data_IF_528721562352
#
_entry.id   IF_528721562352
#
_cell.length_a   1.000
_cell.length_b   1.000
_cell.length_c   1.000
_cell.angle_alpha   90.00
_cell.angle_beta   90.00
_cell.angle_gamma   90.00
#
_symmetry.space_group_name_H-M   'P 1'
#
loop_
_entity.id
_entity.type
_entity.pdbx_description
1 polymer ?
#
# COMPACT_ATOMS: atom_id res chain seq x y z
N UNK A 1 -20.31 -9.04 -2.91
CA UNK A 1 -20.65 -9.09 -4.96
C UNK A 1 -19.98 -10.20 -4.84
N UNK A 2 -20.38 -10.79 -6.32
CA UNK A 2 -19.54 -12.38 -6.80
C UNK A 2 -18.41 -11.75 -7.13
N UNK A 3 -17.17 -12.45 -7.18
CA UNK A 3 -16.17 -12.20 -7.54
C UNK A 3 -16.00 -11.56 -8.88
N UNK A 4 -16.29 -11.92 -9.55
CA UNK A 4 -16.52 -11.01 -11.57
C UNK A 4 -17.03 -10.10 -11.31
N UNK A 5 -17.90 -9.99 -10.75
CA UNK A 5 -18.58 -8.47 -10.97
C UNK A 5 -17.69 -7.40 -10.22
N UNK A 6 -17.00 -7.71 -8.61
CA UNK A 6 -15.92 -7.04 -8.47
C UNK A 6 -14.91 -7.12 -9.36
N UNK A 7 -14.35 -7.72 -9.90
CA UNK A 7 -13.40 -7.85 -10.63
C UNK A 7 -13.15 -6.40 -12.08
N UNK A 8 -14.71 -6.53 -12.66
CA UNK A 8 -15.05 -6.03 -13.92
C UNK A 8 -14.82 -4.41 -13.02
N UNK A 9 -15.65 -4.15 -12.11
CA UNK A 9 -15.20 -2.85 -11.33
C UNK A 9 -14.11 -2.22 -10.95
N UNK A 10 -13.19 -3.08 -10.36
CA UNK A 10 -12.27 -2.87 -10.26
C UNK A 10 -11.10 -2.56 -11.25
N UNK A 11 -11.36 -3.46 -12.43
CA UNK A 11 -10.89 -3.01 -14.06
C UNK A 11 -11.24 -1.58 -14.84
N UNK A 12 -12.36 -1.50 -14.49
CA UNK A 12 -12.78 -0.02 -14.62
C UNK A 12 -12.02 1.19 -13.73
N UNK A 13 -11.99 1.01 -12.47
CA UNK A 13 -11.75 1.91 -11.67
C UNK A 13 -10.26 1.78 -11.82
N UNK A 14 -8.83 0.75 -12.54
CA UNK A 14 -7.88 1.09 -12.67
C UNK A 14 -7.38 1.26 -13.89
N UNK A 15 -7.91 0.59 -14.85
CA UNK A 15 -7.51 1.40 -16.55
C UNK A 15 -6.44 0.51 -16.79
N UNK A 16 -5.51 1.56 -17.48
CA UNK A 16 -4.15 1.29 -17.75
C UNK A 16 -2.93 1.67 -16.61
N UNK A 17 -3.16 2.31 -15.69
CA UNK A 17 -2.67 2.47 -13.92
C UNK A 17 -2.29 1.11 -13.70
N UNK A 18 -0.51 1.50 -13.43
CA UNK A 18 0.02 0.33 -12.55
C UNK A 18 -0.10 0.17 -10.97
N UNK A 19 -0.66 -1.28 -10.97
CA UNK A 19 -1.80 -1.36 -9.76
C UNK A 19 -0.87 -2.63 -9.02
N UNK A 20 -0.96 -2.57 -7.44
CA UNK A 20 -0.40 -3.32 -6.62
C UNK A 20 -1.31 -4.24 -5.90
N UNK A 21 -1.74 -4.81 -5.53
CA UNK A 21 -2.84 -5.52 -4.72
C UNK A 21 -2.11 -6.57 -3.69
N UNK A 22 -2.76 -6.52 -2.85
CA UNK A 22 -2.09 -7.22 -1.46
C UNK A 22 -2.42 -8.89 -1.79
N UNK A 23 -1.39 -9.69 -1.83
CA UNK A 23 -1.74 -11.41 -2.40
C UNK A 23 -1.51 -12.34 -1.02
N UNK A 24 -2.00 -11.62 0.39
CA UNK A 24 -1.08 -12.48 1.51
C UNK A 24 -3.18 -13.22 1.61
N UNK A 25 -2.41 -14.67 1.82
CA UNK A 25 -3.30 -15.03 2.02
C UNK A 25 -4.23 -15.80 0.76
N UNK A 26 -5.20 -15.64 0.18
CA UNK A 26 -6.42 -15.62 -0.63
C UNK A 26 -6.19 -14.92 -1.47
N UNK A 27 -4.93 -14.28 -1.92
CA UNK A 27 -4.69 -13.39 -3.05
C UNK A 27 -4.23 -13.66 -4.20
N UNK A 28 -3.32 -14.72 -3.68
CA UNK A 28 -3.10 -15.50 -5.39
C UNK A 28 -4.40 -15.47 -6.23
N UNK A 29 -5.21 -16.36 -5.91
CA UNK A 29 -6.04 -16.56 -7.16
C UNK A 29 -6.68 -15.45 -7.52
N UNK A 30 -6.70 -14.30 -6.83
CA UNK A 30 -7.52 -12.82 -7.19
C UNK A 30 -6.36 -12.17 -8.08
N UNK A 31 -5.49 -12.05 -7.72
CA UNK A 31 -4.15 -11.26 -8.15
C UNK A 31 -4.10 -12.26 -9.77
N UNK A 32 -4.23 -13.52 -10.07
CA UNK A 32 -4.09 -14.04 -11.18
C UNK A 32 -5.64 -13.60 -12.17
N UNK A 33 -6.70 -13.66 -11.42
CA UNK A 33 -8.12 -12.97 -12.16
C UNK A 33 -7.36 -11.48 -12.83
N UNK A 34 -7.48 -11.09 -11.64
CA UNK A 34 -7.39 -9.47 -12.40
C UNK A 34 -6.40 -9.28 -13.53
N UNK A 35 -5.33 -10.02 -13.41
CA UNK A 35 -4.18 -10.04 -14.54
C UNK A 35 -4.57 -10.66 -15.50
N UNK A 36 -5.85 -11.06 -15.76
CA UNK A 36 -6.03 -11.41 -16.70
C UNK A 36 -6.53 -10.42 -17.35
N UNK A 37 -7.32 -9.65 -16.89
CA UNK A 37 -8.08 -8.45 -17.29
C UNK A 37 -7.31 -7.38 -17.56
N UNK A 38 -6.21 -7.02 -16.29
CA UNK A 38 -5.18 -5.41 -16.18
C UNK A 38 -3.84 -6.42 -16.15
N UNK A 39 -3.47 -6.47 -17.31
CA UNK A 39 -1.68 -7.00 -17.31
C UNK A 39 -0.89 -5.78 -16.64
N UNK A 40 -1.25 -4.63 -15.88
CA UNK A 40 -0.46 -4.14 -15.49
C UNK A 40 -0.92 -4.26 -13.69
N UNK A 41 -1.43 -5.10 -13.39
CA UNK A 41 -1.70 -5.62 -11.86
C UNK A 41 -0.52 -6.53 -11.23
N UNK A 42 0.21 -6.54 -10.54
CA UNK A 42 1.30 -7.18 -9.69
C UNK A 42 0.57 -7.12 -8.07
N UNK A 43 0.61 -8.60 -7.65
CA UNK A 43 0.74 -8.96 -6.35
C UNK A 43 1.76 -8.91 -5.55
N UNK A 44 1.48 -8.24 -4.00
CA UNK A 44 2.53 -8.03 -2.88
C UNK A 44 2.06 -9.20 -1.89
N UNK A 45 2.92 -9.87 -1.54
CA UNK A 45 2.70 -10.92 -0.03
C UNK A 45 3.32 -10.14 0.96
N UNK A 46 2.26 -9.76 1.82
CA UNK A 46 3.37 -9.61 3.32
C UNK A 46 3.60 -10.11 4.07
N UNK A 47 4.81 -9.95 4.47
CA UNK A 47 5.71 -10.74 5.78
C UNK A 47 5.71 -9.66 6.92
N UNK A 48 6.32 -9.90 7.96
CA UNK A 48 7.10 -9.12 9.02
C UNK A 48 8.09 -8.59 8.14
N UNK A 49 8.85 -8.75 7.34
CA UNK A 49 10.22 -8.59 6.45
C UNK A 49 9.80 -7.92 5.34
N UNK A 50 8.72 -7.87 4.91
CA UNK A 50 8.58 -6.94 3.29
C UNK A 50 7.27 -6.01 4.09
N UNK A 51 6.82 -6.02 5.12
CA UNK A 51 5.88 -4.95 5.43
C UNK A 51 6.97 -3.94 6.72
N UNK A 52 8.04 -4.33 6.98
CA UNK A 52 9.43 -3.59 7.48
C UNK A 52 9.84 -2.71 6.29
N UNK A 53 10.07 -3.40 5.69
CA UNK A 53 10.44 -2.46 4.09
C UNK A 53 10.07 -1.51 3.62
N UNK A 54 8.79 -2.10 3.33
CA UNK A 54 6.90 -1.19 2.64
C UNK A 54 7.16 0.17 3.35
N UNK A 55 7.11 -0.09 4.97
CA UNK A 55 6.94 1.39 5.66
C UNK A 55 8.56 2.20 5.63
N UNK A 56 9.39 1.56 5.99
CA UNK A 56 10.59 2.44 5.89
C UNK A 56 10.60 3.41 4.45
N UNK A 57 10.17 3.15 3.16
CA UNK A 57 10.38 3.47 1.90
C UNK A 57 8.99 4.21 1.81
N UNK A 58 8.20 3.90 2.80
CA UNK A 58 7.21 5.53 2.61
C UNK A 58 7.30 6.30 4.01
N UNK A 59 8.14 6.46 4.67
CA UNK A 59 8.96 7.40 5.70
C UNK A 59 9.84 7.67 4.73
N UNK A 60 10.32 7.07 4.29
CA UNK A 60 11.58 7.98 3.18
C UNK A 60 11.11 9.35 2.60
N UNK A 61 9.90 7.97 2.08
CA UNK A 61 9.58 9.49 0.81
C UNK A 61 8.72 10.43 1.41
N UNK A 62 8.17 10.31 2.45
CA UNK A 62 7.75 11.41 3.41
C UNK A 62 8.19 12.30 3.67
N UNK A 63 9.09 11.85 4.18
CA UNK A 63 11.13 13.14 4.73
C UNK A 63 11.35 13.70 3.90
N UNK A 64 11.24 12.90 2.57
CA UNK A 64 11.96 13.44 1.36
C UNK A 64 11.01 14.40 0.24
N UNK A 65 9.75 14.54 0.66
CA UNK A 65 8.34 15.28 0.28
C UNK A 65 8.45 14.75 -1.38
N UNK A 66 8.42 13.47 -1.65
CA UNK A 66 8.21 12.93 -2.97
C UNK A 66 7.02 12.34 -2.72
N UNK A 67 5.76 12.65 -1.71
CA UNK A 67 4.73 12.42 -1.98
C UNK A 67 4.25 13.30 -0.89
N UNK A 68 3.15 13.96 -2.11
CA UNK A 68 2.41 14.89 -1.44
C UNK A 68 0.91 13.95 -1.15
N UNK A 69 0.30 14.32 0.30
CA UNK A 69 -0.95 13.57 0.91
C UNK A 69 -2.15 14.68 0.50
N UNK A 70 -3.39 14.11 0.02
CA UNK A 70 -4.40 14.98 0.57
C UNK A 70 -5.26 15.00 1.54
N UNK A 71 -5.74 16.22 2.31
CA UNK A 71 -6.85 15.95 3.39
C UNK A 71 -7.33 15.10 3.24
N UNK A 72 -8.22 14.52 4.23
CA UNK A 72 -8.78 13.38 4.20
C UNK A 72 -8.81 12.14 5.14
N UNK A 73 -9.44 11.03 4.90
CA UNK A 73 -8.67 10.12 6.09
C UNK A 73 -7.93 9.54 6.06
N UNK A 74 -6.81 9.48 5.12
CA UNK A 74 -5.31 8.93 4.49
C UNK A 74 -4.20 9.64 5.68
N UNK A 75 -4.89 11.16 5.48
CA UNK A 75 -3.98 12.21 6.82
C UNK A 75 -4.63 11.34 8.19
N UNK A 76 -5.46 11.36 8.47
CA UNK A 76 -5.72 10.67 10.22
C UNK A 76 -5.37 10.08 10.22
N UNK A 77 -5.09 8.76 9.29
CA UNK A 77 -4.74 7.29 9.80
C UNK A 77 -2.70 7.34 9.62
N UNK A 78 -2.51 8.45 8.70
CA UNK A 78 -0.98 8.61 8.82
C UNK A 78 -0.45 8.98 9.91
N UNK A 79 -1.04 9.86 10.89
CA UNK A 79 -1.54 10.82 11.59
C UNK A 79 -0.90 9.38 12.90
N UNK A 80 -2.06 8.75 13.15
CA UNK A 80 -2.37 7.76 14.31
C UNK A 80 -1.02 6.52 13.99
N UNK A 81 -1.11 6.38 12.97
CA UNK A 81 -0.12 5.19 12.67
C UNK A 81 1.43 5.63 12.84
N UNK A 82 1.80 6.86 12.77
CA UNK A 82 3.03 7.38 13.06
C UNK A 82 3.17 7.71 14.68
N UNK A 83 2.12 8.24 15.42
CA UNK A 83 2.02 8.37 16.96
C UNK A 83 2.66 7.09 17.46
N UNK A 84 2.02 6.09 16.63
CA UNK A 84 1.88 4.60 17.69
C UNK A 84 3.15 3.83 17.36
N UNK A 85 3.74 4.25 16.07
CA UNK A 85 5.05 3.89 16.06
C UNK A 85 6.04 4.30 16.58
N UNK A 86 6.57 5.94 16.99
CA UNK A 86 6.74 6.49 17.95
C UNK A 86 6.97 6.14 19.15
N UNK A 87 5.52 5.82 19.39
CA UNK A 87 5.31 5.62 21.15
C UNK A 87 6.01 4.32 21.55
N UNK A 88 5.63 2.92 20.51
CA UNK A 88 6.08 1.85 20.95
C UNK A 88 7.04 0.96 20.06
N UNK A 89 8.28 2.00 19.82
CA UNK A 89 9.23 1.58 18.79
C UNK A 89 8.72 0.88 17.40
N UNK A 90 8.96 -0.22 17.19
CA UNK A 90 8.76 -0.76 15.57
C UNK A 90 7.50 -1.37 16.04
N UNK A 91 6.54 -1.12 15.58
CA UNK A 91 4.92 -1.37 15.10
C UNK A 91 4.56 -0.38 13.94
N UNK A 92 4.00 -1.70 13.35
CA UNK A 92 3.97 -1.42 11.58
C UNK A 92 2.45 -1.33 11.69
N UNK A 93 1.33 -1.08 12.34
CA UNK A 93 -0.49 -0.82 12.41
C UNK A 93 -0.73 -0.07 12.76
N UNK A 94 -1.72 0.39 12.50
CA UNK A 94 -2.72 1.04 13.67
C UNK A 94 -2.91 0.46 14.78
N UNK A 95 -3.11 1.50 15.93
CA UNK A 95 -4.02 0.96 17.20
C UNK A 95 -5.10 0.65 17.21
N UNK A 96 -5.77 -0.35 18.10
CA UNK A 96 -6.65 -0.96 18.40
C UNK A 96 -7.91 -0.15 18.13
N UNK A 97 -8.83 -0.55 17.35
CA UNK A 97 -9.84 0.61 17.23
C UNK A 97 -9.55 1.19 15.78
N UNK A 98 -8.79 1.26 14.92
CA UNK A 98 -8.30 2.16 14.14
C UNK A 98 -7.67 1.02 13.18
N UNK A 99 -8.16 1.84 11.56
CA UNK A 99 -7.81 1.27 10.38
C UNK A 99 -6.34 1.89 9.97
N UNK A 100 -5.78 0.87 9.70
CA UNK A 100 -4.25 1.18 8.56
C UNK A 100 -4.60 1.08 7.18
N UNK A 101 -5.75 0.67 6.57
CA UNK A 101 -5.92 0.28 4.75
C UNK A 101 -5.22 1.49 4.26
N UNK A 102 -5.63 2.94 4.19
CA UNK A 102 -5.40 3.92 3.50
C UNK A 102 -3.48 3.91 3.47
N UNK A 103 -3.52 3.81 4.91
CA UNK A 103 -1.89 3.90 4.77
C UNK A 103 -0.75 2.76 3.68
N UNK A 104 -1.47 1.33 4.09
CA UNK A 104 -1.10 0.52 3.10
C UNK A 104 -1.10 0.94 1.87
N UNK A 105 -2.20 1.22 1.34
CA UNK A 105 -2.68 0.93 0.13
C UNK A 105 -1.20 2.55 -0.18
N UNK A 106 -1.54 3.07 0.31
CA UNK A 106 -0.25 4.70 -0.22
C UNK A 106 1.34 3.70 -0.13
N UNK A 107 1.75 3.28 0.95
CA UNK A 107 2.95 2.28 0.85
C UNK A 107 2.93 1.81 -0.26
N UNK A 108 1.91 0.85 -0.71
CA UNK A 108 1.82 0.06 -2.21
C UNK A 108 2.35 0.68 -2.87
N UNK A 109 1.91 1.73 -3.04
CA UNK A 109 1.70 3.03 -4.18
C UNK A 109 3.09 3.45 -4.66
N UNK A 110 3.76 3.57 -3.22
CA UNK A 110 5.59 4.20 -2.93
C UNK A 110 6.16 3.43 -3.66
N UNK A 111 5.87 2.05 -3.15
CA UNK A 111 6.91 1.24 -3.70
C UNK A 111 6.72 0.94 -4.91
N UNK A 112 5.78 1.35 -5.73
CA UNK A 112 5.62 0.52 -7.21
C UNK A 112 6.15 2.16 -7.74
N UNK A 113 5.86 2.85 -7.18
CA UNK A 113 6.79 4.15 -8.26
C UNK A 113 8.50 4.37 -7.80
N UNK A 114 9.39 2.84 -7.36
CA UNK A 114 10.52 2.69 -7.08
C UNK A 114 11.04 4.14 -6.27
N UNK A 115 10.37 4.49 -5.36
CA UNK A 115 11.03 5.60 -4.59
C UNK A 115 11.70 5.01 -3.44
N UNK A 116 13.03 5.26 -3.48
CA UNK A 116 13.63 4.23 -2.59
C UNK A 116 15.50 5.14 -2.41
N UNK A 117 15.49 4.81 -1.24
CA UNK A 117 16.92 5.19 -0.52
C UNK A 117 18.25 5.04 -1.60
N UNK A 118 18.47 3.31 -2.23
CA UNK A 118 19.06 3.19 -3.10
C UNK A 118 19.20 3.58 -4.48
N UNK A 119 18.05 4.21 -4.88
CA UNK A 119 18.18 5.28 -5.91
C UNK A 119 18.89 6.64 -6.31
N UNK A 120 19.22 7.08 -4.46
CA UNK A 120 20.42 8.19 -4.54
C UNK A 120 19.73 9.42 -4.27
N UNK A 121 18.44 9.27 -3.84
CA UNK A 121 17.83 10.03 -3.08
C UNK A 121 17.71 10.74 -2.22
N UNK A 122 18.87 10.17 -0.71
CA UNK A 122 18.88 10.64 0.29
C UNK A 122 20.13 10.45 0.41
#
# INVERSE_FOLDING_TARGET
LPWEETIVRLARLIGDTHSIVDSTGVGDPVVERLQRHLPSVEGFHFSSTSKQKLMEGLALAIQGQYVTVPEGPLVSELSSFAYEYTRTGVRYSAPDGLHDDCVMALALAVHGQGITPSQGLW
#
